data_IF_250814177497
#
_entry.id   IF_250814177497
#
_cell.length_a   1.000
_cell.length_b   1.000
_cell.length_c   1.000
_cell.angle_alpha   90.00
_cell.angle_beta   90.00
_cell.angle_gamma   90.00
#
_symmetry.space_group_name_H-M   'P 1'
#
loop_
_entity.id
_entity.type
_entity.pdbx_description
1 polymer ?
#
# COMPACT_ATOMS: atom_id res chain seq x y z
N UNK A 1 29.41 42.44 7.46
CA UNK A 1 28.68 42.32 6.07
C UNK A 1 29.40 41.45 5.21
N UNK A 2 28.84 40.42 4.72
CA UNK A 2 28.72 38.73 4.07
C UNK A 2 27.32 38.67 3.58
N UNK A 3 27.76 39.31 2.48
CA UNK A 3 26.82 38.86 0.92
C UNK A 3 27.04 37.56 0.73
N UNK A 4 25.77 36.97 0.87
CA UNK A 4 25.60 35.59 0.06
C UNK A 4 25.24 35.87 -1.29
N UNK A 5 26.15 35.35 -2.15
CA UNK A 5 25.46 34.98 -3.78
C UNK A 5 24.36 34.20 -3.62
N UNK A 6 23.35 34.65 -4.27
CA UNK A 6 22.68 33.41 -4.99
C UNK A 6 23.01 32.89 -5.97
N UNK A 7 22.66 31.46 -5.65
CA UNK A 7 23.04 30.56 -6.57
C UNK A 7 21.68 30.19 -7.67
N UNK A 8 21.60 30.34 -9.21
CA UNK A 8 20.73 30.18 -9.88
C UNK A 8 20.30 28.93 -10.23
N UNK A 9 19.02 28.02 -9.86
CA UNK A 9 18.53 26.58 -9.60
C UNK A 9 18.08 26.19 -11.38
N UNK A 10 18.90 25.25 -11.63
CA UNK A 10 18.88 24.77 -12.82
C UNK A 10 17.40 24.45 -13.43
N UNK A 11 17.17 24.63 -14.76
CA UNK A 11 16.15 24.73 -15.19
C UNK A 11 16.04 23.22 -15.78
N UNK A 12 15.04 22.75 -15.48
CA UNK A 12 13.96 20.94 -15.75
C UNK A 12 14.15 21.12 -17.16
N UNK A 13 15.13 20.18 -18.14
CA UNK A 13 14.70 19.90 -19.68
C UNK A 13 13.37 19.34 -20.11
N UNK A 14 12.25 19.77 -21.36
CA UNK A 14 11.25 19.93 -21.40
C UNK A 14 11.30 18.36 -22.25
N UNK A 15 11.04 17.16 -22.03
CA UNK A 15 10.90 15.98 -22.73
C UNK A 15 9.73 16.03 -23.76
N UNK A 16 10.52 16.89 -25.01
CA UNK A 16 10.13 15.89 -26.50
C UNK A 16 9.50 14.93 -26.57
N UNK A 17 8.23 14.56 -26.04
CA UNK A 17 7.33 13.34 -26.70
C UNK A 17 7.83 13.23 -28.52
N UNK A 18 9.07 12.16 -29.00
CA UNK A 18 9.14 12.41 -30.34
C UNK A 18 7.93 11.03 -30.75
N UNK A 19 6.46 11.42 -31.55
CA UNK A 19 5.84 10.40 -31.88
C UNK A 19 6.34 9.19 -32.84
N UNK A 20 7.18 8.65 -32.34
CA UNK A 20 7.52 7.67 -33.86
C UNK A 20 6.18 6.62 -34.10
N UNK A 21 6.16 7.34 -35.39
CA UNK A 21 4.95 6.58 -36.16
C UNK A 21 5.34 4.85 -36.88
N UNK A 22 4.96 4.07 -36.17
CA UNK A 22 6.30 2.89 -37.13
C UNK A 22 5.23 2.10 -38.07
N UNK A 23 5.69 1.80 -39.17
CA UNK A 23 5.09 1.48 -40.59
C UNK A 23 4.67 0.26 -40.14
N UNK A 24 3.55 -0.38 -40.71
CA UNK A 24 2.89 -1.70 -40.65
C UNK A 24 3.13 -2.05 -41.81
N UNK A 25 4.00 -3.32 -41.73
CA UNK A 25 4.73 -3.82 -43.22
C UNK A 25 3.71 -5.51 -42.86
N UNK A 26 3.08 -5.20 -43.71
CA UNK A 26 2.22 -6.57 -44.14
C UNK A 26 2.50 -7.69 -44.74
N UNK A 27 3.76 -8.76 -43.80
CA UNK A 27 4.04 -9.67 -44.55
C UNK A 27 2.87 -10.62 -44.36
N UNK A 28 2.51 -10.85 -46.14
CA UNK A 28 1.79 -11.90 -47.10
C UNK A 28 1.93 -13.08 -46.19
N UNK A 29 0.89 -14.10 -45.61
CA UNK A 29 1.36 -15.42 -44.82
C UNK A 29 1.35 -16.70 -46.64
N UNK A 30 1.59 -16.84 -46.88
CA UNK A 30 1.23 -18.00 -48.06
C UNK A 30 0.89 -19.13 -47.20
N UNK A 31 -0.52 -19.12 -47.18
CA UNK A 31 -0.91 -21.15 -46.94
C UNK A 31 -0.46 -21.86 -47.47
N UNK A 32 0.57 -22.97 -46.94
CA UNK A 32 1.00 -23.78 -47.13
C UNK A 32 0.32 -24.96 -45.94
N UNK A 33 -0.26 -25.71 -46.53
CA UNK A 33 -1.27 -26.80 -45.89
C UNK A 33 -0.05 -27.92 -45.25
N UNK A 34 0.57 -28.05 -44.60
CA UNK A 34 1.60 -28.66 -44.14
C UNK A 34 0.90 -29.86 -42.78
N UNK A 35 -0.04 -30.97 -43.37
CA UNK A 35 -0.31 -31.94 -42.48
C UNK A 35 0.25 -32.29 -41.42
N UNK A 36 -0.04 -31.59 -40.29
CA UNK A 36 0.60 -32.39 -38.87
C UNK A 36 0.30 -33.29 -38.18
N UNK A 37 0.87 -34.66 -38.31
CA UNK A 37 0.50 -35.76 -37.66
C UNK A 37 -0.42 -35.58 -36.71
N UNK A 38 -1.53 -35.81 -36.04
CA UNK A 38 -1.95 -36.32 -34.59
C UNK A 38 -1.11 -36.40 -33.70
N UNK A 39 -0.73 -35.57 -32.89
CA UNK A 39 -0.48 -35.74 -31.59
C UNK A 39 -1.46 -36.30 -30.52
N UNK A 40 -1.06 -37.61 -29.92
CA UNK A 40 -1.75 -38.68 -29.36
C UNK A 40 -1.48 -37.42 -27.51
N UNK A 41 -2.86 -36.92 -27.71
CA UNK A 41 -2.80 -35.88 -26.39
C UNK A 41 -2.73 -36.86 -24.96
N UNK A 42 -1.02 -37.39 -24.84
CA UNK A 42 -1.36 -37.71 -23.39
C UNK A 42 -1.74 -37.30 -22.32
N UNK A 43 -3.35 -37.67 -21.41
CA UNK A 43 -3.51 -36.95 -20.88
C UNK A 43 -2.87 -36.75 -19.40
N UNK A 44 -3.15 -35.38 -18.69
CA UNK A 44 -2.02 -35.08 -17.89
C UNK A 44 -2.30 -35.81 -16.53
N UNK A 45 -1.19 -36.12 -15.88
CA UNK A 45 -1.40 -36.46 -14.53
C UNK A 45 -2.65 -35.94 -13.91
N UNK A 46 -3.86 -36.80 -12.99
CA UNK A 46 -4.59 -35.83 -12.21
C UNK A 46 -3.46 -34.79 -10.90
N UNK A 47 -3.34 -33.89 -11.39
CA UNK A 47 -2.64 -32.70 -10.07
C UNK A 47 -3.83 -32.67 -8.95
N UNK A 48 -3.00 -33.49 -8.05
CA UNK A 48 -3.78 -33.66 -7.02
C UNK A 48 -3.85 -32.25 -6.43
N UNK A 49 -4.98 -31.79 -6.40
CA UNK A 49 -5.33 -30.41 -5.93
C UNK A 49 -5.29 -30.45 -4.56
N UNK A 50 -3.98 -30.09 -3.52
CA UNK A 50 -3.66 -30.46 -2.31
C UNK A 50 -3.50 -29.16 -2.31
N UNK A 51 -4.43 -27.79 -2.15
CA UNK A 51 -4.05 -26.82 -1.94
C UNK A 51 -3.00 -26.69 -0.33
N UNK A 52 -1.54 -26.60 -0.69
CA UNK A 52 -1.27 -25.81 0.38
C UNK A 52 -1.47 -24.34 0.33
N UNK A 53 -2.03 -24.10 1.02
CA UNK A 53 -2.06 -22.85 1.63
C UNK A 53 -0.60 -22.16 2.05
N UNK A 54 -0.02 -21.55 1.50
CA UNK A 54 1.14 -21.09 1.99
C UNK A 54 0.43 -19.96 2.75
N UNK A 55 0.33 -20.40 4.52
CA UNK A 55 -0.01 -19.86 5.37
C UNK A 55 0.39 -19.18 6.03
N UNK A 56 1.55 -17.89 5.45
CA UNK A 56 1.66 -16.80 6.18
C UNK A 56 0.45 -15.88 6.61
N UNK A 57 -0.06 -15.95 7.98
CA UNK A 57 -0.70 -15.26 8.29
C UNK A 57 -0.26 -13.71 7.80
N UNK A 58 -1.13 -13.34 7.26
CA UNK A 58 -1.10 -11.76 6.91
C UNK A 58 -0.99 -11.07 8.34
N UNK A 59 -0.99 -10.98 10.10
CA UNK A 59 -0.72 -10.65 10.77
C UNK A 59 0.16 -11.93 11.58
N UNK A 60 1.23 -12.11 11.58
CA UNK A 60 2.15 -12.93 12.10
C UNK A 60 2.68 -12.97 13.65
N UNK A 61 2.11 -12.36 14.17
CA UNK A 61 2.64 -11.49 15.61
C UNK A 61 0.94 -11.72 16.13
N UNK A 62 0.15 -11.93 16.01
CA UNK A 62 -1.27 -12.36 16.67
C UNK A 62 -0.78 -13.86 17.42
N UNK A 63 -1.32 -13.70 18.99
CA UNK A 63 -1.63 -15.13 19.93
C UNK A 63 -2.02 -15.86 19.24
N UNK A 64 -1.53 -16.72 19.30
CA UNK A 64 -1.90 -18.68 18.24
C UNK A 64 -3.57 -19.08 19.12
N UNK A 65 -3.37 -18.36 20.29
CA UNK A 65 -4.76 -18.99 21.48
C UNK A 65 -5.25 -18.49 21.44
N UNK A 66 -5.65 -16.65 21.29
CA UNK A 66 -5.92 -15.66 21.22
C UNK A 66 -5.53 -15.14 22.72
N UNK A 67 -6.60 -14.20 23.40
CA UNK A 67 -5.68 -13.73 24.18
C UNK A 67 -6.94 -12.34 25.26
N UNK A 68 -6.33 -11.78 26.19
CA UNK A 68 -7.43 -10.80 26.42
C UNK A 68 -8.42 -10.13 25.40
N UNK A 69 -8.25 -9.60 24.16
CA UNK A 69 -8.70 -8.84 23.16
C UNK A 69 -8.95 -10.07 22.52
N UNK A 70 -9.29 -11.20 22.47
CA UNK A 70 -9.72 -12.29 21.82
C UNK A 70 -8.60 -12.73 20.54
N UNK A 71 -9.09 -12.93 19.56
CA UNK A 71 -8.26 -13.85 17.98
C UNK A 71 -7.19 -12.80 17.70
N UNK A 72 -7.29 -11.88 17.61
CA UNK A 72 -6.32 -10.28 17.73
C UNK A 72 -5.86 -9.59 18.17
N UNK A 73 -5.62 -10.93 19.29
CA UNK A 73 -4.44 -10.02 20.74
C UNK A 73 -2.88 -10.43 19.98
N UNK A 74 -2.40 -9.24 20.42
CA UNK A 74 -0.96 -9.45 20.17
C UNK A 74 -0.27 -10.79 20.93
N UNK A 75 0.77 -11.16 20.67
CA UNK A 75 1.60 -12.08 21.14
C UNK A 75 2.84 -10.44 22.30
N UNK A 76 3.31 -10.92 23.30
CA UNK A 76 4.15 -10.63 24.31
C UNK A 76 4.88 -9.59 23.46
N UNK A 77 5.60 -8.04 23.89
CA UNK A 77 6.11 -7.70 23.03
C UNK A 77 5.69 -6.76 21.98
N UNK A 78 4.56 -7.31 21.21
CA UNK A 78 3.97 -6.57 20.00
C UNK A 78 2.63 -5.64 20.56
N UNK A 79 2.40 -4.86 19.76
CA UNK A 79 1.02 -3.84 20.17
C UNK A 79 0.44 -3.98 18.99
N UNK A 80 -1.29 -3.29 19.09
CA UNK A 80 -1.59 -3.20 17.93
C UNK A 80 -0.73 -1.69 17.25
N UNK A 81 -1.20 -1.56 15.86
CA UNK A 81 -0.47 -1.14 14.84
C UNK A 81 -1.25 0.92 14.84
N UNK A 82 -2.97 0.26 15.37
CA UNK A 82 -3.81 1.38 15.63
C UNK A 82 -3.42 2.80 14.63
N UNK A 83 -3.27 2.37 13.05
CA UNK A 83 -3.36 3.39 12.04
C UNK A 83 -4.47 3.37 12.01
N UNK A 84 -5.54 3.01 12.36
CA UNK A 84 -6.74 3.38 11.93
C UNK A 84 -8.13 2.99 12.35
N UNK A 85 -9.10 3.14 12.66
CA UNK A 85 -10.22 2.67 13.73
C UNK A 85 -10.51 1.09 13.02
N UNK A 86 -10.34 0.03 14.56
CA UNK A 86 -10.35 -1.46 14.22
C UNK A 86 -8.98 -2.26 13.86
N UNK A 87 -7.80 -1.36 13.57
CA UNK A 87 -6.23 -1.93 12.92
C UNK A 87 -5.84 -2.43 13.95
N UNK A 88 -6.29 -4.02 13.86
CA UNK A 88 -5.26 -4.91 15.09
C UNK A 88 -4.36 -5.32 14.36
N UNK A 89 -3.51 -4.92 13.88
CA UNK A 89 -2.23 -5.66 12.93
C UNK A 89 -1.36 -5.36 14.26
N UNK A 90 -0.53 -7.05 14.49
CA UNK A 90 0.44 -6.45 15.65
C UNK A 90 1.60 -6.28 14.59
N UNK A 91 2.57 -5.29 15.65
CA UNK A 91 3.36 -4.52 14.86
C UNK A 91 4.36 -4.60 16.34
N UNK A 92 5.95 -4.24 16.39
CA UNK A 92 6.90 -3.49 17.33
C UNK A 92 6.30 -2.31 17.79
N UNK A 93 6.74 -2.28 19.23
CA UNK A 93 6.37 -0.45 20.02
C UNK A 93 6.67 0.67 18.84
N UNK A 94 8.32 0.16 18.21
CA UNK A 94 8.58 1.37 17.08
C UNK A 94 8.25 1.74 15.82
N UNK A 95 7.19 0.74 15.63
CA UNK A 95 6.24 1.08 14.40
C UNK A 95 5.69 0.92 14.60
N UNK A 96 4.63 1.05 15.88
CA UNK A 96 3.46 1.47 16.60
C UNK A 96 3.94 3.45 16.37
N UNK A 97 5.05 3.71 16.95
CA UNK A 97 5.46 5.08 17.34
C UNK A 97 5.68 5.88 16.21
N UNK A 98 6.43 5.26 14.84
CA UNK A 98 6.51 5.19 13.50
C UNK A 98 5.45 6.16 12.96
N UNK A 99 4.13 4.86 12.87
CA UNK A 99 2.60 5.04 12.24
C UNK A 99 2.08 6.57 12.74
N UNK A 100 2.05 6.38 13.91
CA UNK A 100 1.89 7.45 14.91
C UNK A 100 2.23 8.81 14.43
N UNK A 101 3.40 8.50 14.18
CA UNK A 101 4.34 9.85 13.95
C UNK A 101 3.68 10.34 12.24
N UNK A 102 3.48 9.28 11.80
CA UNK A 102 2.50 9.40 10.00
C UNK A 102 1.06 10.63 10.33
N UNK A 103 1.06 10.90 11.64
CA UNK A 103 -0.54 11.57 11.75
C UNK A 103 -0.52 12.24 13.16
N UNK A 104 0.73 13.30 12.86
CA UNK A 104 0.80 14.05 14.00
C UNK A 104 -0.17 15.13 14.29
N UNK A 105 -1.39 15.09 13.69
CA UNK A 105 -2.65 15.84 14.09
C UNK A 105 -3.49 15.02 14.80
N UNK A 106 -3.56 13.61 15.16
CA UNK A 106 -4.44 12.81 16.36
C UNK A 106 -3.87 13.50 17.40
N UNK A 107 -5.00 13.26 18.54
CA UNK A 107 -4.76 12.97 19.57
C UNK A 107 -4.24 12.40 20.48
N UNK A 108 -2.88 12.85 21.10
CA UNK A 108 -2.11 12.03 21.93
C UNK A 108 -3.46 11.22 22.55
N UNK A 109 -3.77 9.82 23.09
CA UNK A 109 -4.02 9.54 24.02
C UNK A 109 -5.73 9.16 23.19
N UNK A 110 -5.81 9.73 22.21
CA UNK A 110 -7.61 9.36 20.98
C UNK A 110 -8.30 10.83 22.39
N UNK A 111 -9.50 10.13 22.15
CA UNK A 111 -10.07 10.87 22.54
C UNK A 111 -11.88 10.11 22.08
N UNK A 112 -12.91 11.53 21.97
CA UNK A 112 -14.20 10.62 21.88
C UNK A 112 -14.82 9.62 20.60
N UNK A 113 -14.02 9.79 19.76
CA UNK A 113 -13.97 8.82 18.56
C UNK A 113 -13.01 7.73 18.59
N UNK A 114 -12.43 7.61 19.64
CA UNK A 114 -11.59 6.41 20.18
C UNK A 114 -10.19 7.05 20.14
N UNK A 115 -9.04 6.07 19.59
CA UNK A 115 -7.71 6.67 19.15
C UNK A 115 -7.35 7.16 18.37
N UNK A 116 -8.61 7.34 17.27
CA UNK A 116 -7.97 7.73 16.10
C UNK A 116 -9.02 9.77 15.63
N UNK A 117 -8.97 9.94 17.33
CA UNK A 117 -9.74 11.28 17.40
C UNK A 117 -8.76 12.33 17.01
N UNK A 118 -9.07 13.40 16.06
CA UNK A 118 -8.07 14.05 15.76
C UNK A 118 -8.36 15.73 16.72
N UNK A 119 -7.22 15.84 16.43
CA UNK A 119 -7.04 17.11 17.66
C UNK A 119 -7.80 18.78 17.03
N UNK A 120 -8.20 19.69 17.99
CA UNK A 120 -9.14 20.62 17.71
C UNK A 120 -8.92 21.51 16.24
N UNK A 121 -9.85 21.56 15.47
CA UNK A 121 -9.69 22.18 13.88
C UNK A 121 -8.87 21.24 13.03
N UNK A 122 -8.75 20.02 13.11
CA UNK A 122 -8.38 18.50 12.27
C UNK A 122 -9.68 18.08 12.20
N UNK A 123 -9.70 17.24 10.79
CA UNK A 123 -10.89 16.27 10.74
C UNK A 123 -9.95 15.04 10.08
N UNK A 124 -10.48 13.76 9.85
CA UNK A 124 -10.45 12.99 9.37
C UNK A 124 -10.48 12.74 7.59
N UNK A 125 -9.43 12.79 7.10
CA UNK A 125 -8.58 12.97 5.82
C UNK A 125 -10.35 12.25 5.01
N UNK A 126 -10.51 11.15 5.14
CA UNK A 126 -11.72 10.03 4.43
C UNK A 126 -11.80 10.28 2.97
N UNK A 127 -10.24 9.77 2.67
CA UNK A 127 -10.03 9.88 1.20
C UNK A 127 -9.92 8.20 0.93
N UNK A 128 -10.81 7.24 1.80
CA UNK A 128 -11.32 6.14 1.36
C UNK A 128 -11.90 5.69 2.66
N UNK A 129 -12.89 4.65 2.56
CA UNK A 129 -13.55 4.30 4.07
C UNK A 129 -12.63 3.57 4.96
N UNK A 130 -12.81 4.39 6.33
CA UNK A 130 -11.38 3.98 7.22
C UNK A 130 -10.59 4.61 7.01
N UNK A 131 -10.11 5.96 6.26
CA UNK A 131 -9.19 6.58 6.06
C UNK A 131 -9.10 7.73 7.27
N UNK A 132 -8.65 7.79 8.12
CA UNK A 132 -8.57 8.62 9.84
C UNK A 132 -7.69 9.72 9.73
N UNK A 133 -6.69 9.52 8.58
CA UNK A 133 -5.56 10.76 9.01
C UNK A 133 -6.14 12.29 9.14
N UNK A 134 -5.04 13.03 9.89
CA UNK A 134 -6.21 13.85 10.61
C UNK A 134 -4.96 15.05 9.77
N UNK A 135 -6.71 15.85 8.94
CA UNK A 135 -5.94 16.61 8.38
C UNK A 135 -6.73 18.01 8.65
N UNK A 136 -6.28 19.27 8.01
CA UNK A 136 -7.49 20.22 7.91
C UNK A 136 -8.78 20.29 6.73
N UNK A 137 -9.77 20.85 7.59
CA UNK A 137 -10.91 20.79 6.47
C UNK A 137 -10.85 20.93 5.06
N UNK A 138 -10.18 22.02 4.18
CA UNK A 138 -9.78 22.26 3.25
C UNK A 138 -9.12 21.15 2.45
N UNK A 139 -7.95 20.31 2.84
CA UNK A 139 -7.60 19.52 2.66
C UNK A 139 -8.21 18.04 2.51
N UNK A 140 -9.75 17.96 2.95
CA UNK A 140 -10.35 16.67 3.49
C UNK A 140 -11.44 16.94 2.30
N UNK A 141 -11.50 18.23 2.10
CA UNK A 141 -12.78 18.77 0.75
C UNK A 141 -11.98 18.35 -0.45
N UNK A 142 -10.39 18.70 -0.64
CA UNK A 142 -9.55 17.89 -1.88
C UNK A 142 -9.26 16.89 -1.81
N UNK A 143 -9.85 16.02 -1.28
CA UNK A 143 -9.16 14.40 -1.27
C UNK A 143 -10.59 13.33 -1.08
N UNK A 144 -11.41 13.53 -0.28
CA UNK A 144 -12.48 13.31 0.17
C UNK A 144 -13.41 11.90 -1.15
N UNK A 145 -12.91 10.75 -1.04
CA UNK A 145 -13.68 9.66 -1.34
C UNK A 145 -12.84 9.33 -2.74
N UNK A 146 -11.71 10.08 -3.09
CA UNK A 146 -10.48 9.77 -4.28
C UNK A 146 -10.40 8.18 -4.10
N UNK A 147 -10.31 7.38 -3.49
CA UNK A 147 -10.02 5.64 -3.07
C UNK A 147 -8.29 5.51 -2.41
N UNK A 148 -8.32 4.75 -2.12
CA UNK A 148 -7.41 4.41 -1.51
C UNK A 148 -5.99 4.23 -3.03
N UNK A 149 -4.99 5.14 -2.75
CA UNK A 149 -3.85 5.11 -3.71
C UNK A 149 -3.54 3.80 -3.36
N UNK A 150 -3.52 2.56 -4.22
CA UNK A 150 -2.21 1.76 -4.30
C UNK A 150 -1.39 1.62 -5.30
N UNK A 151 -0.32 2.30 -4.71
CA UNK A 151 0.89 2.80 -5.38
C UNK A 151 1.48 0.80 -5.16
N UNK A 152 1.26 0.17 -6.45
CA UNK A 152 1.60 -0.77 -6.86
C UNK A 152 3.45 -1.11 -6.88
N UNK A 153 4.33 -1.32 -5.95
CA UNK A 153 5.74 -1.20 -6.27
C UNK A 153 6.18 -2.37 -4.84
N UNK A 154 7.17 -3.16 -4.81
CA UNK A 154 7.58 -3.90 -3.70
C UNK A 154 8.46 -3.08 -2.55
N UNK A 155 8.24 -2.07 -2.62
CA UNK A 155 8.66 -1.36 -1.12
C UNK A 155 8.24 -0.02 -0.87
N UNK A 156 7.66 -1.21 0.49
CA UNK A 156 7.04 0.58 1.22
C UNK A 156 8.12 1.24 1.61
N UNK A 157 8.06 2.24 0.86
CA UNK A 157 8.81 3.92 1.20
C UNK A 157 8.29 4.38 2.76
N UNK A 158 8.94 3.92 3.58
CA UNK A 158 9.20 4.55 4.62
C UNK A 158 9.43 3.64 6.10
N UNK A 159 9.91 2.66 6.75
CA UNK A 159 10.53 2.26 7.09
C UNK A 159 12.13 2.73 7.31
N UNK A 160 12.50 3.45 8.33
CA UNK A 160 13.72 3.84 8.55
C UNK A 160 14.35 2.14 8.91
N UNK A 161 15.29 1.98 8.18
CA UNK A 161 16.48 0.73 8.35
C UNK A 161 16.09 -0.66 8.04
N UNK A 162 14.87 -0.68 6.96
CA UNK A 162 14.69 -1.82 6.03
C UNK A 162 16.21 -2.04 5.23
#
# INVERSE_FOLDING_TARGET
MSTAVHAPTPARPEQRIARFVMPVACAAVICGAVALPASAAAAPPPRSAVGVSSGVDPNPHVSRHGGAYGPNTCMTSYVWRDSYDGDSYCVTPQIRDWNHAQNPNRQPGGGAYGPSTCKPGYVWREKWEGDVKCVTPDERDRVKGQGRQVDNGPHTTGIPGA
#
